data_IF_609404630679
#
_entry.id   IF_609404630679
#
_cell.length_a   1.000
_cell.length_b   1.000
_cell.length_c   1.000
_cell.angle_alpha   90.00
_cell.angle_beta   90.00
_cell.angle_gamma   90.00
#
_symmetry.space_group_name_H-M   'P 1'
#
loop_
_entity.id
_entity.type
_entity.pdbx_description
1 polymer ?
#
# COMPACT_ATOMS: atom_id res chain seq x y z
N UNK A 1 -22.72 5.17 8.18
CA UNK A 1 -22.24 5.82 7.60
C UNK A 1 -20.99 6.79 8.72
N UNK A 2 -21.86 7.46 9.41
CA UNK A 2 -20.93 8.47 10.94
C UNK A 2 -20.24 7.45 11.26
N UNK A 3 -20.09 6.31 11.39
CA UNK A 3 -18.94 5.35 12.24
C UNK A 3 -17.78 5.32 11.32
N UNK A 4 -17.52 5.05 9.96
CA UNK A 4 -15.87 5.40 9.42
C UNK A 4 -15.72 7.07 9.23
N UNK A 5 -16.53 7.61 9.15
CA UNK A 5 -15.78 9.51 9.35
C UNK A 5 -15.52 9.65 10.84
N UNK A 6 -15.84 8.85 11.57
CA UNK A 6 -15.38 9.13 13.54
C UNK A 6 -13.91 7.97 13.51
N UNK A 7 -13.79 7.19 12.62
CA UNK A 7 -12.48 6.10 12.81
C UNK A 7 -11.19 7.60 12.59
N UNK A 8 -10.39 6.54 13.77
CA UNK A 8 -9.09 7.73 14.54
C UNK A 8 -8.41 7.40 13.15
N UNK A 9 -7.70 8.29 11.99
CA UNK A 9 -6.72 8.84 11.43
C UNK A 9 -5.69 8.01 11.76
N UNK A 10 -4.84 7.59 11.22
CA UNK A 10 -3.19 7.36 11.26
C UNK A 10 -2.41 8.12 10.68
N UNK A 11 -1.42 8.53 11.66
CA UNK A 11 -0.77 9.97 11.80
C UNK A 11 0.52 9.64 11.72
N UNK A 12 1.94 10.66 11.05
CA UNK A 12 3.10 10.38 11.01
C UNK A 12 3.45 8.94 10.92
N UNK A 13 2.84 8.18 10.50
CA UNK A 13 3.77 6.87 9.58
C UNK A 13 3.37 7.28 8.00
N UNK A 14 4.53 6.63 7.51
CA UNK A 14 4.69 6.13 5.81
C UNK A 14 4.42 4.54 5.63
N UNK A 15 2.72 5.13 4.90
CA UNK A 15 1.94 3.89 4.07
C UNK A 15 2.33 2.88 3.04
N UNK A 16 2.02 1.83 3.04
CA UNK A 16 1.79 1.18 1.99
C UNK A 16 0.36 0.87 1.98
N UNK A 17 -0.23 1.60 1.12
CA UNK A 17 -2.05 1.30 0.84
C UNK A 17 -1.85 0.41 -0.71
N UNK A 18 -2.42 -0.81 -0.79
CA UNK A 18 -2.98 -1.48 -1.68
C UNK A 18 -4.90 -1.30 -1.74
N UNK A 19 -5.33 -1.30 -3.08
CA UNK A 19 -6.29 -1.32 -3.46
C UNK A 19 -6.00 -3.02 -4.55
N UNK A 20 -7.13 -4.06 -4.17
CA UNK A 20 -7.32 -4.93 -4.44
C UNK A 20 -7.77 -5.31 -5.93
N UNK A 21 -6.88 -5.81 -6.76
CA UNK A 21 -7.63 -6.45 -7.82
C UNK A 21 -7.11 -7.64 -8.48
N UNK A 22 -7.98 -8.66 -9.17
CA UNK A 22 -7.19 -9.61 -9.28
C UNK A 22 -7.09 -9.85 -10.71
N UNK A 23 -7.83 -8.94 -11.86
CA UNK A 23 -7.48 -9.33 -13.46
C UNK A 23 -6.73 -7.84 -13.77
N UNK A 24 -6.74 -7.08 -13.13
CA UNK A 24 -6.11 -5.58 -13.41
C UNK A 24 -4.88 -5.03 -12.48
N UNK A 25 -4.51 -5.98 -12.00
CA UNK A 25 -3.49 -6.33 -11.04
C UNK A 25 -4.21 -5.28 -9.24
N UNK A 26 -3.15 -5.79 -8.17
CA UNK A 26 -3.36 -4.81 -7.44
C UNK A 26 -2.41 -3.69 -7.54
N UNK A 27 -3.14 -2.44 -7.60
CA UNK A 27 -2.74 -0.73 -7.31
C UNK A 27 -1.69 -0.64 -5.79
N UNK A 28 -0.90 -0.48 -6.46
CA UNK A 28 -0.29 -0.01 -5.08
C UNK A 28 0.54 1.83 -4.97
N UNK A 29 0.04 2.21 -3.53
CA UNK A 29 0.89 3.51 -3.44
C UNK A 29 1.98 3.00 -2.00
N UNK A 30 2.86 4.07 -2.05
CA UNK A 30 3.50 4.75 -0.90
C UNK A 30 3.07 6.00 -0.77
N UNK A 31 2.45 6.47 0.52
CA UNK A 31 2.23 7.57 1.55
C UNK A 31 3.47 8.28 1.78
N UNK A 32 3.96 9.30 2.20
CA UNK A 32 4.85 9.56 2.88
C UNK A 32 3.96 10.06 4.43
N UNK A 33 4.74 10.17 5.79
CA UNK A 33 4.58 10.48 6.78
C UNK A 33 3.26 11.98 6.99
N UNK A 34 2.72 12.92 5.78
CA UNK A 34 1.86 13.63 6.05
C UNK A 34 0.57 13.03 4.81
N UNK A 35 0.99 12.00 4.19
CA UNK A 35 -0.22 11.24 3.15
C UNK A 35 0.46 11.72 1.29
N UNK A 36 1.50 12.07 1.09
CA UNK A 36 1.68 12.56 -0.27
C UNK A 36 1.96 11.01 -0.65
N UNK A 37 1.73 10.54 -1.92
CA UNK A 37 1.77 10.00 -2.78
C UNK A 37 3.42 10.11 -2.97
N UNK A 38 4.49 8.84 -2.81
CA UNK A 38 5.59 9.28 -3.51
C UNK A 38 5.65 8.18 -4.51
N UNK A 39 5.13 7.08 -4.30
CA UNK A 39 5.73 6.09 -5.44
C UNK A 39 4.24 4.96 -5.88
N UNK A 40 3.94 5.17 -7.18
CA UNK A 40 2.79 4.26 -7.70
C UNK A 40 3.53 2.71 -7.93
N UNK A 41 2.64 1.54 -7.87
CA UNK A 41 3.54 0.50 -8.30
C UNK A 41 1.95 -0.52 -8.69
N UNK A 42 1.95 -1.79 -9.41
CA UNK A 42 1.20 -2.55 -9.47
C UNK A 42 1.98 -3.82 -9.21
N UNK A 43 1.16 -4.87 -8.55
CA UNK A 43 1.59 -6.34 -8.28
C UNK A 43 0.21 -7.16 -9.30
N UNK A 44 0.70 -8.52 -9.38
CA UNK A 44 -0.61 -9.41 -9.87
C UNK A 44 -0.15 -10.74 -9.31
N UNK A 45 -1.78 -11.06 -9.14
CA UNK A 45 -1.48 -12.13 -7.82
C UNK A 45 -1.52 -13.45 -9.11
N UNK A 46 -1.65 -13.55 -10.17
CA UNK A 46 -1.16 -14.85 -10.78
C UNK A 46 0.27 -15.25 -11.45
N UNK A 47 0.98 -14.09 -10.51
CA UNK A 47 2.81 -14.65 -10.77
C UNK A 47 3.27 -14.18 -9.19
N UNK A 48 2.66 -14.86 -8.27
CA UNK A 48 2.94 -15.18 -6.63
C UNK A 48 4.50 -14.69 -6.89
N UNK A 49 5.33 -15.17 -7.56
CA UNK A 49 6.41 -15.34 -6.90
C UNK A 49 7.14 -13.79 -7.38
N UNK A 50 6.81 -13.25 -8.71
CA UNK A 50 7.33 -11.73 -8.71
C UNK A 50 6.14 -10.66 -8.27
N UNK A 51 5.41 -10.87 -6.99
CA UNK A 51 4.21 -9.92 -6.79
C UNK A 51 5.09 -10.24 -5.18
N UNK A 52 5.67 -11.12 -4.48
CA UNK A 52 6.34 -11.42 -3.39
C UNK A 52 7.34 -10.64 -3.33
N UNK A 53 8.58 -10.82 -4.16
CA UNK A 53 9.89 -10.01 -4.91
C UNK A 53 9.47 -8.94 -4.45
N UNK A 54 8.97 -8.32 -5.34
CA UNK A 54 8.47 -6.66 -5.64
C UNK A 54 8.28 -5.99 -4.29
N UNK A 55 6.98 -6.87 -3.58
CA UNK A 55 6.53 -6.21 -2.00
C UNK A 55 7.83 -6.36 -1.14
N UNK A 56 8.82 -7.23 -1.25
CA UNK A 56 10.00 -7.71 -0.44
C UNK A 56 10.36 -6.03 -0.94
N UNK A 57 11.28 -5.75 -2.18
CA UNK A 57 12.15 -4.65 -2.24
C UNK A 57 11.16 -3.27 -2.07
N UNK A 58 9.64 -2.95 -2.10
CA UNK A 58 9.41 -1.76 -1.32
C UNK A 58 9.52 -1.55 0.32
N UNK A 59 9.52 -2.88 0.98
CA UNK A 59 8.70 -2.98 2.27
C UNK A 59 10.09 -3.02 2.74
N UNK A 60 11.48 -3.49 2.02
CA UNK A 60 12.70 -3.24 2.55
C UNK A 60 13.29 -1.46 2.25
N UNK A 61 12.70 -1.31 1.19
CA UNK A 61 13.65 0.38 0.52
C UNK A 61 12.66 1.63 1.46
N UNK A 62 11.15 1.45 1.87
CA UNK A 62 10.16 2.32 1.90
C UNK A 62 10.12 2.20 3.38
N UNK A 63 9.86 1.08 3.63
CA UNK A 63 10.07 0.94 5.54
C UNK A 63 8.79 1.38 6.01
N UNK A 64 7.51 0.97 5.21
CA UNK A 64 6.06 1.49 5.83
C UNK A 64 5.99 1.31 7.36
N UNK A 65 5.71 1.94 7.91
CA UNK A 65 5.03 1.87 9.28
C UNK A 65 3.67 1.22 9.30
N UNK A 66 3.10 1.03 8.35
CA UNK A 66 1.66 0.77 8.13
C UNK A 66 1.29 -0.18 6.61
N UNK A 67 0.51 -1.05 7.10
CA UNK A 67 -0.05 -1.70 5.73
C UNK A 67 -1.69 -1.62 5.35
N UNK A 68 -2.08 -0.84 4.38
CA UNK A 68 -3.88 -0.79 4.76
C UNK A 68 -3.91 -1.64 2.84
N UNK A 69 -4.88 -1.84 3.28
CA UNK A 69 -5.50 -3.13 1.79
C UNK A 69 -7.41 -2.73 1.76
#
# INVERSE_FOLDING_TARGET
>A
MSALLMTKPEYGKKILAIDPGYRAGCKMTVLDEIGNPVKFDKIFLHNKEAAVAKLRLIIAKDKPGVIVV
#
